data_IF_603547574277
#
_entry.id   IF_603547574277
#
_cell.length_a   1.000
_cell.length_b   1.000
_cell.length_c   1.000
_cell.angle_alpha   90.00
_cell.angle_beta   90.00
_cell.angle_gamma   90.00
#
_symmetry.space_group_name_H-M   'P 1'
#
loop_
_entity.id
_entity.type
_entity.pdbx_description
1 polymer ?
#
# COMPACT_ATOMS: atom_id res chain seq x y z
N UNK A 1 1.70 11.93 -35.42
CA UNK A 1 0.23 11.94 -35.31
C UNK A 1 -0.09 12.79 -34.13
N UNK A 2 1.06 13.06 -33.46
CA UNK A 2 1.04 14.18 -32.40
C UNK A 2 0.76 15.57 -33.08
N UNK A 3 -0.50 16.33 -32.65
CA UNK A 3 -1.02 17.67 -32.92
C UNK A 3 -1.28 17.73 -34.51
N UNK A 4 -1.62 16.73 -34.79
CA UNK A 4 -2.56 16.58 -36.31
C UNK A 4 -4.07 16.46 -36.33
N UNK A 5 -4.81 15.93 -34.72
CA UNK A 5 -5.82 15.80 -34.28
C UNK A 5 -6.74 16.75 -34.13
N UNK A 6 -7.71 17.23 -33.93
CA UNK A 6 -8.02 18.71 -33.57
C UNK A 6 -9.06 18.46 -32.14
N UNK A 7 -9.73 17.17 -32.67
CA UNK A 7 -10.65 16.27 -31.38
C UNK A 7 -10.07 15.96 -30.20
N UNK A 8 -10.10 16.61 -29.04
CA UNK A 8 -9.35 16.21 -27.87
C UNK A 8 -9.29 14.76 -27.71
N UNK A 9 -10.53 14.32 -27.32
CA UNK A 9 -11.35 13.30 -26.80
C UNK A 9 -10.69 12.25 -27.37
N UNK A 10 -10.34 12.09 -29.49
CA UNK A 10 -9.48 11.38 -30.01
C UNK A 10 -8.31 11.08 -29.75
N UNK A 11 -7.72 12.41 -29.25
CA UNK A 11 -6.35 12.58 -29.51
C UNK A 11 -5.94 12.03 -28.11
N UNK A 12 -6.60 11.84 -26.79
CA UNK A 12 -6.09 11.56 -25.74
C UNK A 12 -6.75 9.76 -26.06
N UNK A 13 -7.67 9.38 -26.12
CA UNK A 13 -7.61 7.88 -26.79
C UNK A 13 -6.70 7.31 -27.29
N UNK A 14 -5.71 8.20 -28.22
CA UNK A 14 -4.40 7.89 -29.29
C UNK A 14 -3.89 7.46 -27.68
N UNK A 15 -3.50 8.49 -27.41
CA UNK A 15 -2.45 8.63 -25.93
C UNK A 15 -2.53 7.92 -25.18
N UNK A 16 -3.49 7.20 -25.09
CA UNK A 16 -3.59 5.93 -23.93
C UNK A 16 -3.26 4.83 -24.56
N UNK A 17 -4.23 4.11 -25.90
CA UNK A 17 -3.45 3.27 -26.57
C UNK A 17 -2.14 3.12 -26.73
N UNK A 18 -1.27 4.46 -27.47
CA UNK A 18 0.01 4.22 -27.47
C UNK A 18 0.75 3.62 -26.40
N UNK A 19 0.45 4.52 -25.46
CA UNK A 19 0.96 3.86 -24.15
C UNK A 19 1.08 2.49 -23.47
N UNK A 20 -0.65 2.05 -23.43
CA UNK A 20 -0.68 0.92 -23.16
C UNK A 20 0.38 -0.40 -23.93
N UNK A 21 0.52 -0.31 -25.49
CA UNK A 21 0.97 -0.52 -26.33
C UNK A 21 2.62 -0.61 -26.85
N UNK A 22 2.88 0.83 -26.48
CA UNK A 22 4.36 0.85 -26.16
C UNK A 22 5.48 -0.09 -25.38
N UNK A 23 4.69 -0.65 -24.42
CA UNK A 23 5.56 -1.33 -23.58
C UNK A 23 5.59 -2.83 -23.88
N UNK A 24 4.70 -2.88 -24.91
CA UNK A 24 4.88 -4.65 -25.69
C UNK A 24 5.97 -4.16 -27.14
N UNK A 25 5.92 -3.29 -27.61
CA UNK A 25 6.83 -3.24 -28.55
C UNK A 25 8.42 -3.55 -28.46
N UNK A 26 8.41 -4.68 -27.77
CA UNK A 26 9.97 -5.47 -27.73
C UNK A 26 9.48 -6.75 -28.31
N UNK A 27 11.11 -7.46 -28.41
CA UNK A 27 11.39 -8.53 -28.57
C UNK A 27 10.54 -9.46 -28.01
N UNK A 28 9.76 -10.51 -28.58
CA UNK A 28 9.18 -11.54 -28.16
C UNK A 28 9.66 -12.57 -27.27
N UNK A 29 10.94 -12.50 -27.81
CA UNK A 29 12.13 -13.41 -26.91
C UNK A 29 12.50 -13.02 -25.47
N UNK A 30 13.15 -11.41 -25.54
CA UNK A 30 12.94 -10.87 -24.15
C UNK A 30 11.54 -10.73 -23.37
N UNK A 31 10.53 -10.50 -23.72
CA UNK A 31 9.22 -10.42 -22.86
C UNK A 31 8.90 -11.67 -22.52
N UNK A 32 9.84 -12.78 -23.16
CA UNK A 32 9.34 -14.28 -22.41
C UNK A 32 10.38 -14.36 -21.71
N UNK A 33 11.56 -14.37 -21.52
CA UNK A 33 12.59 -14.29 -20.36
C UNK A 33 11.85 -13.36 -19.61
N UNK A 34 11.73 -12.34 -19.69
CA UNK A 34 10.95 -11.49 -18.31
C UNK A 34 10.02 -11.85 -17.93
N UNK A 35 9.09 -12.49 -18.33
CA UNK A 35 8.03 -13.16 -17.84
C UNK A 35 8.50 -13.95 -17.11
N UNK A 36 9.27 -15.08 -17.36
CA UNK A 36 9.75 -16.82 -16.54
C UNK A 36 10.21 -16.03 -15.49
N UNK A 37 11.23 -15.22 -15.31
CA UNK A 37 12.25 -14.66 -14.72
C UNK A 37 11.41 -13.96 -13.58
N UNK A 38 9.86 -13.58 -13.60
CA UNK A 38 9.52 -12.78 -12.97
C UNK A 38 8.29 -13.48 -12.31
N UNK A 39 7.89 -14.81 -12.68
CA UNK A 39 7.49 -15.98 -12.44
C UNK A 39 8.57 -16.45 -11.47
N UNK A 40 9.71 -17.15 -11.85
CA UNK A 40 10.72 -17.82 -11.00
C UNK A 40 10.79 -16.78 -9.66
N UNK A 41 11.46 -15.72 -9.73
CA UNK A 41 11.15 -14.74 -8.43
C UNK A 41 10.05 -15.00 -7.50
N UNK A 42 9.10 -14.88 -8.24
CA UNK A 42 7.59 -14.63 -7.28
C UNK A 42 7.50 -16.34 -6.68
N UNK A 43 7.55 -17.20 -7.08
CA UNK A 43 7.61 -18.63 -6.73
C UNK A 43 8.85 -18.45 -5.71
N UNK A 44 10.23 -18.46 -5.94
CA UNK A 44 10.84 -18.62 -4.84
C UNK A 44 10.29 -17.32 -3.69
N UNK A 45 10.18 -16.25 -3.99
CA UNK A 45 9.94 -15.55 -2.76
C UNK A 45 8.36 -16.10 -1.95
N UNK A 46 7.59 -16.23 -2.66
CA UNK A 46 6.24 -17.24 -1.79
C UNK A 46 6.43 -18.73 -0.96
N UNK A 47 7.27 -19.24 -1.96
CA UNK A 47 7.53 -20.45 -1.19
C UNK A 47 8.69 -20.51 -0.01
N UNK A 48 9.61 -19.43 0.13
CA UNK A 48 10.99 -19.42 1.04
C UNK A 48 10.19 -19.53 2.46
N UNK A 49 11.07 -19.92 2.98
CA UNK A 49 10.86 -19.96 4.42
C UNK A 49 12.21 -19.72 5.41
N UNK A 50 12.34 -18.66 5.98
CA UNK A 50 13.59 -17.90 7.45
C UNK A 50 13.92 -19.21 7.81
N UNK A 51 14.96 -19.14 8.39
CA UNK A 51 15.23 -20.41 9.37
C UNK A 51 15.98 -19.74 10.25
N UNK A 52 15.42 -20.34 11.83
CA UNK A 52 15.94 -20.02 13.00
C UNK A 52 16.87 -21.64 13.87
N UNK A 53 17.75 -21.58 13.97
CA UNK A 53 18.68 -22.62 14.23
C UNK A 53 18.46 -23.65 13.41
N UNK A 54 18.46 -23.71 12.11
CA UNK A 54 17.92 -24.47 11.42
C UNK A 54 16.62 -25.05 11.04
N UNK A 55 15.57 -24.54 11.94
CA UNK A 55 14.17 -24.46 11.73
C UNK A 55 13.27 -23.47 11.04
N UNK A 56 12.90 -24.23 9.82
CA UNK A 56 11.82 -23.58 9.22
C UNK A 56 11.03 -22.62 10.04
N UNK A 57 10.50 -21.39 10.07
CA UNK A 57 9.94 -20.14 10.47
C UNK A 57 8.96 -19.48 9.46
N UNK A 58 7.33 -19.61 9.40
CA UNK A 58 6.44 -18.56 8.70
C UNK A 58 6.83 -17.41 8.67
N UNK A 59 6.42 -16.35 7.77
CA UNK A 59 6.27 -14.70 8.22
C UNK A 59 5.31 -14.72 9.39
N UNK A 60 4.48 -15.29 9.68
CA UNK A 60 3.24 -14.91 10.63
C UNK A 60 4.13 -15.42 12.13
N UNK A 61 4.78 -15.80 12.40
CA UNK A 61 5.65 -16.65 13.30
C UNK A 61 7.02 -15.37 13.42
N UNK A 62 7.38 -14.72 12.82
CA UNK A 62 8.39 -14.10 12.64
C UNK A 62 7.95 -12.57 13.22
N UNK A 63 6.46 -12.39 12.46
CA UNK A 63 5.82 -10.72 12.88
C UNK A 63 5.63 -11.26 14.63
N UNK A 64 5.10 -12.63 14.96
CA UNK A 64 4.57 -12.68 16.24
C UNK A 64 5.59 -12.33 17.16
N UNK A 65 6.96 -13.38 16.99
CA UNK A 65 8.07 -12.77 17.68
C UNK A 65 8.66 -11.53 17.59
N UNK A 66 8.48 -10.69 17.22
CA UNK A 66 8.66 -9.24 17.03
C UNK A 66 8.06 -8.37 17.37
N UNK A 67 6.14 -9.10 17.87
CA UNK A 67 5.63 -8.24 18.22
C UNK A 67 5.69 -8.10 19.91
N UNK A 68 5.87 -9.53 20.33
CA UNK A 68 5.37 -9.80 21.57
C UNK A 68 6.52 -10.31 22.25
N UNK A 69 7.65 -10.95 22.02
CA UNK A 69 8.95 -11.38 22.47
C UNK A 69 9.84 -9.98 23.39
N UNK A 70 10.12 -10.17 24.35
CA UNK A 70 10.99 -9.48 25.05
C UNK A 70 12.66 -9.52 25.18
N UNK A 71 12.77 -11.08 24.51
CA UNK A 71 14.59 -10.97 24.70
C UNK A 71 14.94 -10.81 23.37
N UNK A 72 15.86 -9.51 23.25
CA UNK A 72 16.22 -9.11 22.25
C UNK A 72 17.38 -10.07 21.64
N UNK A 73 17.99 -11.12 21.77
CA UNK A 73 18.37 -12.16 21.09
C UNK A 73 17.46 -13.17 19.95
N UNK A 74 16.08 -13.71 20.24
CA UNK A 74 15.51 -13.93 19.66
C UNK A 74 14.31 -13.49 18.75
N UNK A 75 14.32 -12.30 19.55
CA UNK A 75 13.79 -10.79 18.25
C UNK A 75 15.07 -10.63 16.95
N UNK A 76 16.33 -10.48 17.61
CA UNK A 76 17.13 -10.39 16.04
C UNK A 76 17.39 -12.05 15.39
N UNK A 77 17.29 -13.12 16.10
CA UNK A 77 17.40 -14.10 14.85
C UNK A 77 16.15 -14.39 14.22
N UNK A 78 14.53 -13.93 14.33
CA UNK A 78 13.71 -14.09 13.97
C UNK A 78 14.31 -12.80 12.64
N UNK A 79 14.37 -11.85 13.08
CA UNK A 79 14.51 -10.46 12.04
C UNK A 79 15.64 -10.67 11.24
N UNK A 80 16.40 -11.61 11.47
CA UNK A 80 17.54 -11.84 10.52
C UNK A 80 17.35 -13.23 9.31
N UNK A 81 16.28 -13.82 9.66
CA UNK A 81 15.33 -14.86 9.62
C UNK A 81 14.85 -14.12 7.95
N UNK A 82 13.85 -13.21 8.81
CA UNK A 82 12.85 -12.38 8.05
C UNK A 82 13.93 -11.87 6.49
N UNK A 83 15.20 -11.93 7.08
CA UNK A 83 16.17 -11.74 5.78
C UNK A 83 16.53 -12.54 4.56
N UNK A 84 16.51 -13.40 4.99
CA UNK A 84 17.40 -14.62 3.75
C UNK A 84 16.64 -14.92 2.83
N UNK A 85 15.46 -13.94 2.51
CA UNK A 85 14.82 -14.73 1.25
C UNK A 85 15.73 -13.53 0.52
N UNK A 86 16.31 -12.42 1.25
CA UNK A 86 16.93 -11.38 -0.14
C UNK A 86 18.09 -12.26 -0.63
N UNK A 87 18.40 -12.80 -0.01
CA UNK A 87 19.76 -13.42 -0.42
C UNK A 87 19.33 -14.96 -1.86
N UNK A 88 18.25 -15.06 -1.61
CA UNK A 88 17.66 -16.18 -2.21
C UNK A 88 16.67 -15.99 -3.34
N UNK A 89 16.56 -14.82 -3.72
CA UNK A 89 16.28 -13.75 -4.69
C UNK A 89 17.07 -12.97 -5.63
N UNK A 90 17.90 -12.08 -4.30
CA UNK A 90 18.99 -10.94 -5.33
C UNK A 90 19.31 -11.47 -6.41
N UNK A 91 19.94 -12.62 -6.71
CA UNK A 91 20.38 -13.16 -8.10
C UNK A 91 19.56 -12.98 -9.42
N UNK A 92 18.00 -13.27 -8.95
CA UNK A 92 17.36 -13.51 -9.99
C UNK A 92 17.07 -11.82 -10.44
N UNK A 93 16.52 -10.90 -9.38
CA UNK A 93 15.98 -9.59 -9.48
C UNK A 93 17.14 -9.07 -10.16
N UNK A 94 18.52 -9.29 -10.11
CA UNK A 94 19.66 -7.98 -10.78
C UNK A 94 19.24 -8.79 -12.27
N UNK A 95 19.29 -10.16 -12.48
CA UNK A 95 18.81 -10.49 -13.98
C UNK A 95 17.68 -9.85 -14.48
N UNK A 96 16.49 -9.52 -13.86
CA UNK A 96 15.00 -9.39 -14.36
C UNK A 96 15.49 -7.83 -14.73
N UNK A 97 16.31 -7.19 -13.57
CA UNK A 97 16.25 -5.62 -13.81
C UNK A 97 17.69 -5.57 -15.29
N UNK A 98 18.56 -6.23 -15.81
CA UNK A 98 19.15 -6.14 -16.68
C UNK A 98 17.92 -6.36 -17.98
N UNK A 99 17.32 -7.45 -17.98
CA UNK A 99 16.69 -7.94 -18.90
C UNK A 99 15.17 -6.41 -19.48
N UNK A 100 14.47 -5.58 -17.93
CA UNK A 100 14.36 -4.72 -18.43
C UNK A 100 14.83 -3.50 -18.70
N UNK A 101 15.74 -3.22 -18.32
CA UNK A 101 16.48 -2.21 -18.62
C UNK A 101 17.06 -2.44 -20.33
N UNK A 102 17.65 -3.43 -20.90
CA UNK A 102 17.40 -4.06 -22.29
C UNK A 102 16.38 -3.42 -23.22
N UNK A 103 15.00 -4.26 -22.69
CA UNK A 103 13.51 -3.93 -23.30
C UNK A 103 13.27 -2.23 -23.78
N UNK A 104 13.62 -1.05 -22.18
CA UNK A 104 13.56 -0.06 -22.13
C UNK A 104 14.50 0.90 -23.21
N UNK A 105 15.41 0.21 -23.53
CA UNK A 105 16.72 0.62 -24.54
C UNK A 105 16.54 0.40 -25.85
N UNK A 106 15.91 -0.77 -26.09
CA UNK A 106 15.33 -1.24 -27.23
C UNK A 106 14.38 -0.21 -27.67
N UNK A 107 13.36 0.22 -26.66
CA UNK A 107 12.27 1.45 -26.90
C UNK A 107 12.78 2.88 -27.33
N UNK A 108 13.77 3.24 -26.93
CA UNK A 108 14.56 4.26 -26.57
C UNK A 108 14.45 5.27 -25.67
N UNK A 109 14.20 4.16 -24.40
CA UNK A 109 13.74 4.93 -22.87
C UNK A 109 15.69 4.42 -22.36
N UNK A 110 16.08 5.60 -21.37
CA UNK A 110 17.57 5.31 -20.76
C UNK A 110 17.24 4.02 -19.76
N UNK A 111 16.07 3.38 -19.42
CA UNK A 111 15.72 2.49 -18.38
C UNK A 111 14.93 2.35 -18.37
N UNK A 112 14.48 1.09 -17.54
CA UNK A 112 12.91 0.74 -17.17
C UNK A 112 11.88 1.59 -16.24
N UNK A 113 12.63 1.93 -15.59
CA UNK A 113 12.38 3.03 -14.46
C UNK A 113 11.62 4.07 -15.20
N UNK A 114 12.42 5.11 -16.09
CA UNK A 114 11.89 5.98 -17.14
C UNK A 114 10.58 5.49 -17.76
N UNK A 115 10.83 4.58 -18.31
CA UNK A 115 10.38 3.50 -19.13
C UNK A 115 8.84 3.91 -18.40
N UNK A 116 8.46 2.79 -17.46
CA UNK A 116 7.34 3.04 -16.77
C UNK A 116 6.67 4.11 -16.48
N UNK A 117 7.52 5.53 -15.54
CA UNK A 117 7.29 6.62 -15.55
C UNK A 117 6.42 7.26 -17.04
N UNK A 118 7.30 7.03 -18.03
CA UNK A 118 6.98 8.12 -19.24
C UNK A 118 5.56 7.22 -19.82
N UNK A 119 5.29 6.16 -19.79
CA UNK A 119 4.44 5.42 -19.99
C UNK A 119 3.21 5.45 -19.80
N UNK A 120 3.56 5.86 -18.30
CA UNK A 120 2.31 5.99 -17.32
C UNK A 120 1.91 7.98 -16.93
N UNK A 121 2.48 8.68 -18.14
CA UNK A 121 2.59 9.79 -18.35
C UNK A 121 3.04 10.50 -17.04
N UNK A 122 4.15 10.01 -16.80
CA UNK A 122 4.43 10.86 -15.10
C UNK A 122 5.94 11.07 -15.35
N UNK A 123 6.62 12.55 -15.44
CA UNK A 123 7.34 13.44 -15.56
C UNK A 123 8.42 12.59 -14.24
N UNK A 124 9.44 12.05 -14.41
CA UNK A 124 10.93 11.62 -13.54
C UNK A 124 11.10 12.64 -12.83
N UNK A 125 11.37 13.65 -13.22
CA UNK A 125 11.98 15.17 -12.70
C UNK A 125 10.75 15.59 -11.72
N UNK A 126 9.80 15.71 -11.91
CA UNK A 126 8.60 16.07 -11.13
C UNK A 126 8.31 14.99 -10.04
N UNK A 127 8.40 13.66 -10.20
CA UNK A 127 8.27 12.62 -9.55
C UNK A 127 9.51 13.02 -8.21
N UNK A 128 10.40 12.90 -8.82
CA UNK A 128 11.94 13.14 -7.84
C UNK A 128 11.27 14.27 -6.89
N UNK A 129 11.60 15.81 -7.50
CA UNK A 129 11.12 16.98 -6.97
C UNK A 129 9.83 16.85 -5.43
N UNK A 130 8.85 16.25 -6.45
CA UNK A 130 7.74 16.00 -5.38
C UNK A 130 8.53 15.21 -3.87
N UNK A 131 9.08 14.20 -4.18
CA UNK A 131 9.78 13.20 -2.91
C UNK A 131 10.47 14.12 -2.19
N UNK A 132 11.55 14.77 -2.68
CA UNK A 132 12.69 15.54 -2.29
C UNK A 132 12.30 16.62 -1.43
N UNK A 133 10.80 17.52 -1.88
CA UNK A 133 10.36 18.35 -1.11
C UNK A 133 9.61 18.07 -0.13
N UNK A 134 8.82 16.71 -0.17
CA UNK A 134 8.28 15.83 1.09
C UNK A 134 8.86 15.29 1.96
N UNK A 135 10.50 14.93 1.42
CA UNK A 135 11.25 14.55 1.97
C UNK A 135 12.05 15.97 3.12
N UNK A 136 11.91 17.15 2.80
CA UNK A 136 12.61 18.30 3.00
C UNK A 136 11.28 18.68 4.43
N UNK A 137 10.03 18.75 4.11
CA UNK A 137 8.98 19.17 4.80
C UNK A 137 8.81 18.08 6.26
N UNK A 138 8.91 16.98 5.70
CA UNK A 138 9.27 16.02 6.64
C UNK A 138 10.32 15.40 7.40
N UNK A 139 11.86 15.70 7.66
CA UNK A 139 12.80 15.68 8.13
C UNK A 139 12.72 16.52 9.54
N UNK A 140 12.53 17.23 10.53
CA UNK A 140 12.35 17.75 11.54
C UNK A 140 11.19 17.17 12.22
N UNK A 141 9.77 16.86 11.72
CA UNK A 141 8.74 15.78 12.00
C UNK A 141 9.11 14.85 12.32
N UNK A 142 9.38 14.25 11.51
CA UNK A 142 10.33 12.90 11.56
C UNK A 142 10.96 12.33 12.65
N UNK A 143 11.87 13.55 12.85
CA UNK A 143 13.25 12.79 13.72
C UNK A 143 12.69 13.41 14.86
N UNK A 144 12.12 14.18 15.64
CA UNK A 144 10.95 14.31 16.62
C UNK A 144 10.13 13.08 16.88
N UNK A 145 9.09 12.95 15.97
CA UNK A 145 8.70 11.10 16.48
C UNK A 145 9.68 10.58 16.52
N UNK A 146 10.38 10.43 15.77
CA UNK A 146 11.45 8.71 15.78
C UNK A 146 12.30 9.17 17.67
N UNK A 147 12.15 9.95 17.95
CA UNK A 147 13.50 9.97 19.09
C UNK A 147 12.45 9.69 20.09
N UNK A 148 11.02 10.34 19.94
CA UNK A 148 10.19 9.38 21.04
C UNK A 148 9.78 8.16 21.13
N UNK A 149 9.14 7.69 19.65
CA UNK A 149 9.33 6.58 19.51
C UNK A 149 10.36 5.42 20.34
N UNK A 150 11.71 5.83 19.77
CA UNK A 150 12.84 5.15 20.58
C UNK A 150 13.54 5.33 21.61
N UNK A 151 12.79 6.49 22.24
CA UNK A 151 12.77 6.73 23.82
C UNK A 151 11.75 5.57 24.73
N UNK A 152 10.50 5.29 23.90
CA UNK A 152 9.66 4.35 24.59
C UNK A 152 10.28 2.53 24.34
N UNK A 153 10.85 2.20 23.36
CA UNK A 153 11.71 1.79 22.92
C UNK A 153 12.91 0.69 23.76
N UNK A 154 13.53 2.09 23.41
CA UNK A 154 14.93 2.04 24.75
C UNK A 154 14.12 2.00 26.34
N UNK A 155 12.95 2.38 26.59
CA UNK A 155 12.64 1.91 28.08
C UNK A 155 11.80 0.47 27.84
N UNK A 156 11.35 0.01 26.93
CA UNK A 156 10.45 -0.91 26.97
C UNK A 156 11.88 -2.29 27.05
N UNK A 157 12.84 -2.10 26.49
CA UNK A 157 14.39 -3.11 26.40
C UNK A 157 14.82 -2.87 27.56
N UNK A 158 14.61 -1.56 28.13
CA UNK A 158 16.23 -1.66 29.15
C UNK A 158 17.38 -1.40 28.76
N UNK A 159 17.53 -0.35 27.62
CA UNK A 159 18.34 -0.38 27.11
C UNK A 159 18.71 1.12 26.85
N UNK A 160 19.27 1.69 26.00
CA UNK A 160 19.23 3.33 26.08
C UNK A 160 19.20 3.33 24.53
N UNK A 161 18.76 4.82 23.86
CA UNK A 161 18.19 4.95 22.81
C UNK A 161 19.41 5.02 21.46
N UNK A 162 20.80 4.66 21.61
CA UNK A 162 21.71 4.61 20.80
C UNK A 162 21.91 3.10 20.30
N UNK A 163 21.38 2.37 21.63
CA UNK A 163 21.42 0.78 21.54
C UNK A 163 20.44 0.29 20.49
N UNK A 164 19.39 0.59 20.68
CA UNK A 164 18.48 0.33 19.20
C UNK A 164 19.01 -0.60 18.04
N UNK A 165 18.13 -1.29 18.01
CA UNK A 165 19.05 -2.21 16.68
C UNK A 165 17.55 -2.75 16.07
N UNK A 166 17.41 -3.13 15.05
CA UNK A 166 16.28 -2.95 13.57
C UNK A 166 15.36 -4.15 14.19
N UNK A 167 15.96 -5.05 15.20
CA UNK A 167 14.73 -6.12 15.58
C UNK A 167 14.49 -5.41 17.04
N UNK A 168 14.45 -4.21 17.20
CA UNK A 168 13.78 -3.90 18.55
C UNK A 168 12.29 -3.42 18.13
N UNK A 169 12.16 -2.96 16.55
CA UNK A 169 11.19 -2.76 16.18
C UNK A 169 10.21 -3.88 15.87
N UNK A 170 8.90 -3.30 15.56
CA UNK A 170 8.16 -4.78 15.45
C UNK A 170 7.76 -5.22 14.05
N UNK A 171 7.95 -4.34 13.27
CA UNK A 171 8.32 -4.60 11.83
C UNK A 171 9.48 -4.49 10.85
N UNK A 172 9.64 -5.56 10.49
CA UNK A 172 11.14 -6.12 10.02
C UNK A 172 11.43 -4.72 9.10
N UNK A 173 10.64 -4.06 8.56
CA UNK A 173 11.00 -2.81 7.27
C UNK A 173 10.69 -1.58 7.79
N UNK A 174 10.41 -1.66 8.93
CA UNK A 174 9.72 -0.08 9.36
C UNK A 174 8.54 0.61 8.56
N UNK A 175 7.87 -0.40 8.18
CA UNK A 175 6.50 0.40 7.55
C UNK A 175 5.42 0.45 8.17
N UNK A 176 5.41 0.01 8.98
CA UNK A 176 4.34 0.28 9.70
C UNK A 176 4.71 0.52 11.35
N UNK A 177 4.42 1.20 12.73
CA UNK A 177 4.41 1.60 13.37
C UNK A 177 3.27 1.37 14.22
N UNK A 178 3.68 0.59 15.44
CA UNK A 178 2.28 -0.19 16.00
C UNK A 178 2.60 0.03 17.39
N UNK A 179 4.07 0.87 17.39
CA UNK A 179 4.76 0.75 18.96
C UNK A 179 4.66 2.17 19.60
N UNK A 180 3.14 3.37 19.22
CA UNK A 180 3.02 4.23 19.96
C UNK A 180 1.80 4.51 20.77
N UNK A 181 1.63 3.65 21.55
CA UNK A 181 1.02 3.21 22.95
C UNK A 181 -0.15 2.51 22.55
N UNK A 182 -0.56 1.30 23.27
CA UNK A 182 -1.23 0.25 22.92
C UNK A 182 -2.55 0.54 22.79
N UNK A 183 -2.93 1.36 21.87
CA UNK A 183 -4.64 1.85 21.70
C UNK A 183 -5.14 0.74 21.20
N UNK A 184 -5.94 -0.34 22.43
CA UNK A 184 -6.71 -1.52 21.42
C UNK A 184 -8.20 -0.59 20.74
N UNK A 185 -8.31 -0.38 19.66
CA UNK A 185 -9.38 0.11 18.86
C UNK A 185 -10.32 -1.19 18.50
N UNK A 186 -10.03 -2.16 18.27
CA UNK A 186 -10.68 -3.64 17.43
C UNK A 186 -11.78 -3.72 18.77
N UNK A 187 -11.77 -3.45 20.36
CA UNK A 187 -13.07 -3.56 21.01
C UNK A 187 -13.86 -2.54 20.48
N UNK A 188 -14.00 -1.07 19.94
CA UNK A 188 -14.77 -0.51 19.49
C UNK A 188 -15.83 -1.22 17.96
N UNK A 189 -15.02 -1.98 17.36
CA UNK A 189 -15.51 -3.12 16.12
C UNK A 189 -15.99 -4.24 16.69
N UNK A 190 -15.74 -4.64 17.35
CA UNK A 190 -16.15 -5.89 18.40
C UNK A 190 -17.66 -6.07 18.11
N UNK A 191 -18.51 -7.37 17.43
CA UNK A 191 -19.43 -7.43 17.48
C UNK A 191 -20.31 -6.30 16.28
N UNK A 192 -19.41 -5.27 15.77
CA UNK A 192 -20.40 -4.77 14.80
C UNK A 192 -20.78 -5.23 13.02
N UNK A 193 -21.47 -4.69 12.84
CA UNK A 193 -21.61 -5.02 11.64
C UNK A 193 -21.08 -3.54 10.33
N UNK A 194 -19.62 -4.34 9.81
CA UNK A 194 -18.72 -3.19 9.00
C UNK A 194 -18.92 -2.92 7.99
N UNK A 195 -19.97 -3.90 7.07
CA UNK A 195 -20.65 -3.78 6.17
C UNK A 195 -21.72 -2.52 6.11
N UNK A 196 -22.40 -2.50 7.22
CA UNK A 196 -23.76 -1.32 7.84
C UNK A 196 -22.80 0.01 8.03
N UNK A 197 -22.09 -0.48 8.80
CA UNK A 197 -21.25 1.00 8.97
C UNK A 197 -20.99 1.39 7.76
N UNK A 198 -20.00 1.36 6.89
CA UNK A 198 -19.45 1.83 5.68
C UNK A 198 -20.80 1.78 4.71
N UNK A 199 -21.82 1.35 4.37
CA UNK A 199 -22.71 2.11 3.82
C UNK A 199 -23.51 3.14 4.66
N UNK A 200 -23.90 3.02 5.69
CA UNK A 200 -23.83 4.65 6.52
C UNK A 200 -23.08 5.99 6.52
N UNK A 201 -21.72 5.35 6.66
CA UNK A 201 -20.86 6.68 6.14
C UNK A 201 -20.64 7.00 4.82
N UNK A 202 -20.70 6.14 3.86
CA UNK A 202 -20.36 6.63 2.17
C UNK A 202 -22.06 6.94 2.05
N UNK A 203 -23.60 6.72 2.16
CA UNK A 203 -24.40 7.09 2.01
C UNK A 203 -24.57 8.46 2.61
N UNK A 204 -24.04 8.65 3.99
CA UNK A 204 -23.95 10.07 4.76
C UNK A 204 -23.22 11.51 4.23
N UNK A 205 -22.18 10.47 3.69
CA UNK A 205 -21.47 11.99 2.10
C UNK A 205 -22.12 12.03 0.81
N UNK A 206 -23.02 11.09 0.84
CA UNK A 206 -23.85 11.50 -0.71
C UNK A 206 -23.11 10.95 -1.86
N UNK A 207 -22.43 9.45 -1.43
CA UNK A 207 -21.71 8.33 -2.59
C UNK A 207 -22.57 7.22 -2.03
N UNK A 208 -23.73 6.75 -2.76
CA UNK A 208 -24.37 5.74 -2.53
C UNK A 208 -23.55 4.49 -3.07
N UNK A 209 -23.25 3.51 -1.98
CA UNK A 209 -22.52 2.30 -2.46
C UNK A 209 -23.42 0.92 -2.72
N UNK A 210 -25.09 0.94 -2.09
CA UNK A 210 -25.55 -0.45 -2.16
C UNK A 210 -25.69 -1.50 -2.98
N UNK A 211 -25.39 -0.69 -4.38
CA UNK A 211 -25.30 -1.79 -6.04
C UNK A 211 -24.11 -1.94 -5.71
N UNK A 212 -22.74 -1.35 -5.17
CA UNK A 212 -21.11 -2.01 -5.17
C UNK A 212 -21.43 -3.19 -4.59
N UNK A 213 -21.97 -2.95 -2.95
CA UNK A 213 -21.99 -3.75 -2.00
C UNK A 213 -22.44 -5.28 -2.51
N UNK A 214 -24.00 -5.39 -2.63
CA UNK A 214 -24.40 -5.99 -3.18
C UNK A 214 -24.22 -7.16 -4.37
N UNK A 215 -23.25 -6.68 -5.14
CA UNK A 215 -22.62 -7.16 -5.95
C UNK A 215 -20.89 -7.41 -5.32
N UNK A 216 -20.40 -7.75 -4.24
CA UNK A 216 -19.27 -7.34 -3.69
C UNK A 216 -19.48 -8.84 -3.42
N UNK A 217 -18.15 -9.25 -3.12
CA UNK A 217 -17.37 -10.67 -2.33
C UNK A 217 -16.93 -10.35 -0.69
N UNK A 218 -17.79 -10.11 0.16
CA UNK A 218 -17.04 -9.48 1.28
C UNK A 218 -16.43 -10.05 2.26
N UNK A 219 -16.76 -11.83 2.14
CA UNK A 219 -16.72 -12.33 3.71
C UNK A 219 -15.84 -13.57 3.40
N UNK A 220 -14.63 -13.90 4.26
CA UNK A 220 -13.98 -14.70 4.10
C UNK A 220 -14.27 -16.17 3.92
N UNK A 221 -13.83 -17.22 3.02
CA UNK A 221 -14.14 -18.89 2.81
C UNK A 221 -13.05 -19.17 2.76
N UNK A 222 -13.11 -20.76 2.66
CA UNK A 222 -11.85 -21.73 2.15
C UNK A 222 -11.67 -21.27 0.28
N UNK A 223 -10.55 -20.85 0.37
CA UNK A 223 -9.72 -20.98 -1.14
C UNK A 223 -9.46 -19.65 -1.54
N UNK A 224 -10.46 -18.84 -0.84
CA UNK A 224 -10.48 -17.13 -0.99
C UNK A 224 -9.28 -16.66 -0.89
N UNK A 225 -8.65 -15.64 -2.21
CA UNK A 225 -7.75 -14.68 -2.04
C UNK A 225 -7.81 -13.89 -1.12
N UNK A 226 -6.29 -13.55 -0.24
CA UNK A 226 -6.53 -12.68 1.23
C UNK A 226 -6.33 -11.84 1.25
N UNK A 227 -6.12 -10.91 -0.40
CA UNK A 227 -5.90 -9.35 -0.54
C UNK A 227 -7.12 -9.14 -0.85
N UNK A 228 -7.75 -7.81 -0.02
CA UNK A 228 -8.79 -6.84 -0.66
C UNK A 228 -8.29 -6.72 -2.01
N UNK A 229 -9.20 -5.82 -2.91
CA UNK A 229 -9.20 -5.30 -4.30
C UNK A 229 -10.73 -4.49 -4.73
N UNK A 230 -10.73 -3.53 -5.16
CA UNK A 230 -11.88 -3.20 -6.60
C UNK A 230 -11.19 -3.47 -7.82
N UNK A 231 -12.77 -3.88 -8.38
CA UNK A 231 -12.87 -3.99 -9.80
C UNK A 231 -13.76 -3.18 -10.30
N UNK A 232 -13.24 -2.88 -11.76
CA UNK A 232 -14.49 -2.02 -12.60
C UNK A 232 -14.76 -2.78 -13.49
N UNK A 233 -15.57 -3.90 -13.78
CA UNK A 233 -15.52 -5.06 -14.36
C UNK A 233 -16.15 -4.68 -16.07
N UNK A 234 -16.93 -3.58 -16.27
CA UNK A 234 -17.27 -3.41 -17.48
C UNK A 234 -17.25 -1.59 -17.72
N UNK A 235 -16.91 -1.64 -17.15
CA UNK A 235 -16.59 0.41 -17.60
C UNK A 235 -18.07 1.31 -17.65
N UNK A 236 -18.96 0.48 -17.17
CA UNK A 236 -20.19 0.46 -17.87
C UNK A 236 -20.74 1.22 -16.10
N UNK A 237 -20.23 0.81 -15.13
CA UNK A 237 -20.75 0.85 -13.42
C UNK A 237 -20.95 -0.29 -12.82
N UNK A 238 -20.50 -1.60 -13.47
CA UNK A 238 -20.44 -2.77 -12.43
C UNK A 238 -19.07 -2.94 -11.62
N UNK A 239 -19.07 -2.23 -10.79
CA UNK A 239 -17.65 -2.23 -9.93
C UNK A 239 -18.54 -2.85 -8.71
N UNK A 240 -16.65 -3.67 -8.94
CA UNK A 240 -17.14 -4.73 -7.14
C UNK A 240 -15.65 -4.83 -6.54
N UNK A 241 -15.98 -4.95 -5.13
CA UNK A 241 -14.63 -5.12 -4.25
C UNK A 241 -14.99 -6.34 -4.12
N UNK A 242 -13.24 -7.18 -3.35
CA UNK A 242 -13.59 -7.96 -2.55
C UNK A 242 -12.95 -7.54 -1.57
N UNK A 243 -13.30 -8.51 -0.17
CA UNK A 243 -12.96 -8.45 1.26
C UNK A 243 -12.97 -9.79 2.00
N UNK A 244 -12.23 -10.17 2.96
CA UNK A 244 -12.55 -10.67 3.84
C UNK A 244 -12.76 -10.14 5.56
N UNK A 245 -13.83 -9.64 5.27
CA UNK A 245 -14.51 -9.23 6.34
C UNK A 245 -14.52 -9.85 7.83
N UNK A 246 -14.07 -8.83 8.83
CA UNK A 246 -14.14 -9.12 10.22
C UNK A 246 -14.34 -8.13 10.94
N UNK A 247 -14.35 -7.75 12.00
CA UNK A 247 -15.40 -6.90 13.41
C UNK A 247 -13.86 -6.26 14.04
N UNK A 248 -13.24 -6.05 13.14
CA UNK A 248 -11.88 -5.32 13.74
C UNK A 248 -11.39 -3.91 13.12
N UNK A 249 -10.55 -3.27 13.19
CA UNK A 249 -9.89 -1.74 13.11
C UNK A 249 -9.56 -2.07 11.43
N UNK A 250 -8.91 -2.85 11.41
CA UNK A 250 -8.16 -3.54 10.21
C UNK A 250 -9.16 -3.61 8.95
N UNK A 251 -9.93 -4.37 9.40
CA UNK A 251 -11.08 -4.81 8.30
C UNK A 251 -12.10 -3.32 7.92
N UNK A 252 -12.03 -2.32 8.61
CA UNK A 252 -12.92 -1.43 8.65
C UNK A 252 -11.92 -0.35 7.78
N UNK A 253 -11.12 -0.34 8.35
CA UNK A 253 -10.15 0.41 7.51
C UNK A 253 -9.93 0.14 5.68
N UNK A 254 -9.82 -1.23 5.65
CA UNK A 254 -9.71 -2.21 4.55
C UNK A 254 -10.78 -1.64 3.74
N UNK A 255 -11.98 -2.01 4.13
CA UNK A 255 -13.36 -1.84 3.63
C UNK A 255 -13.47 -0.38 2.93
N UNK A 256 -13.52 1.08 4.13
CA UNK A 256 -13.41 2.00 3.20
C UNK A 256 -12.35 2.49 2.39
N UNK A 257 -11.28 1.60 2.55
CA UNK A 257 -10.39 2.04 1.57
C UNK A 257 -11.03 1.67 0.15
N UNK A 258 -11.32 -0.01 0.21
CA UNK A 258 -12.25 -0.40 -1.11
C UNK A 258 -12.89 0.65 -1.68
N UNK A 259 -14.04 1.01 -0.62
CA UNK A 259 -15.13 1.45 -1.19
C UNK A 259 -14.60 2.50 -1.95
N UNK A 260 -13.69 3.34 -1.48
CA UNK A 260 -13.01 5.02 -1.83
C UNK A 260 -12.78 4.61 -3.39
N UNK A 261 -11.73 3.39 -3.67
CA UNK A 261 -11.47 3.10 -5.06
C UNK A 261 -13.41 2.85 -5.74
N UNK A 262 -13.84 2.00 -5.61
CA UNK A 262 -15.05 1.92 -6.11
C UNK A 262 -16.79 2.81 -6.37
N UNK A 263 -16.21 4.26 -5.43
CA UNK A 263 -17.15 5.13 -5.83
C UNK A 263 -16.22 5.84 -6.78
N UNK A 264 -14.70 5.89 -6.66
CA UNK A 264 -14.10 6.76 -7.79
C UNK A 264 -14.09 6.08 -9.22
N UNK A 265 -14.66 4.60 -9.34
CA UNK A 265 -14.29 4.16 -10.43
C UNK A 265 -15.75 4.33 -10.99
N UNK A 266 -17.15 4.36 -10.13
CA UNK A 266 -18.58 4.33 -9.91
C UNK A 266 -18.67 5.70 -10.77
N UNK A 267 -17.96 6.93 -10.30
CA UNK A 267 -18.22 8.27 -10.61
C UNK A 267 -17.71 8.64 -12.12
N UNK A 268 -16.84 7.91 -12.62
CA UNK A 268 -16.20 8.45 -13.79
C UNK A 268 -17.42 8.54 -14.93
N UNK A 269 -17.41 9.53 -15.80
CA UNK A 269 -18.21 10.05 -16.81
C UNK A 269 -18.91 8.53 -17.79
N UNK A 270 -19.70 8.09 -17.88
CA UNK A 270 -20.10 7.04 -18.75
C UNK A 270 -20.34 7.48 -20.36
N UNK A 271 -20.36 8.58 -20.67
CA UNK A 271 -20.61 9.13 -22.36
C UNK A 271 -19.16 9.70 -22.54
N UNK A 272 -17.78 9.11 -21.24
CA UNK A 272 -16.51 9.57 -22.40
C UNK A 272 -16.31 7.82 -23.21
N UNK A 273 -15.64 7.96 -23.83
CA UNK A 273 -15.93 6.83 -24.65
C UNK A 273 -15.04 5.82 -24.16
N UNK A 274 -14.91 5.15 -24.20
CA UNK A 274 -14.32 3.35 -23.49
C UNK A 274 -13.09 3.43 -22.95
N UNK A 275 -12.26 3.61 -23.92
CA UNK A 275 -10.86 4.13 -23.13
C UNK A 275 -10.28 4.54 -22.07
N UNK A 276 -11.27 6.21 -22.19
CA UNK A 276 -11.29 7.16 -21.44
C UNK A 276 -11.94 6.59 -19.93
N UNK A 277 -12.73 5.20 -19.61
CA UNK A 277 -14.06 5.27 -18.70
C UNK A 277 -13.19 4.33 -17.62
N UNK A 278 -11.32 4.84 -17.31
CA UNK A 278 -10.68 4.36 -15.86
C UNK A 278 -10.00 5.54 -15.50
N UNK A 279 -9.63 5.18 -14.34
CA UNK A 279 -8.64 6.08 -13.37
C UNK A 279 -7.61 6.79 -14.49
N UNK A 280 -7.75 8.27 -14.20
CA UNK A 280 -6.57 8.73 -15.58
C UNK A 280 -5.09 8.35 -15.10
N UNK A 281 -4.99 8.18 -13.63
CA UNK A 281 -3.96 7.79 -12.52
C UNK A 281 -4.28 6.30 -11.49
N UNK A 282 -3.25 5.89 -11.24
CA UNK A 282 -3.41 4.88 -9.90
C UNK A 282 -3.21 5.92 -8.63
N UNK A 283 -2.43 6.88 -8.46
CA UNK A 283 -2.18 7.33 -7.51
C UNK A 283 -3.73 8.39 -6.87
N UNK A 284 -4.28 8.76 -8.21
CA UNK A 284 -5.68 9.48 -7.68
C UNK A 284 -6.36 8.60 -7.46
N UNK A 285 -6.91 7.35 -7.53
CA UNK A 285 -7.93 6.64 -7.02
C UNK A 285 -7.45 6.08 -5.45
N UNK A 286 -5.93 5.87 -5.31
CA UNK A 286 -5.38 5.35 -3.91
C UNK A 286 -5.39 6.65 -3.03
N UNK A 287 -4.96 7.86 -3.71
CA UNK A 287 -5.45 8.99 -2.90
C UNK A 287 -6.63 9.18 -2.16
N UNK A 288 -7.65 9.00 -2.70
CA UNK A 288 -9.02 9.00 -2.41
C UNK A 288 -9.33 8.04 -1.57
N UNK A 289 -8.90 6.54 -2.07
CA UNK A 289 -9.05 5.64 -0.72
C UNK A 289 -8.48 5.48 0.35
N UNK A 290 -7.20 6.04 0.38
CA UNK A 290 -6.44 6.47 1.79
C UNK A 290 -7.55 6.93 1.83
N UNK A 291 -7.87 8.53 1.86
CA UNK A 291 -8.17 9.86 2.23
C UNK A 291 -9.83 8.55 3.27
N UNK A 292 -10.27 8.33 2.95
CA UNK A 292 -11.22 6.93 2.84
C UNK A 292 -10.98 6.09 4.16
N UNK A 293 -10.02 5.32 3.64
CA UNK A 293 -9.78 4.36 4.57
C UNK A 293 -9.12 5.05 6.38
N UNK A 294 -8.57 6.32 6.28
CA UNK A 294 -8.23 7.04 7.76
C UNK A 294 -9.30 7.22 8.71
N UNK A 295 -10.18 7.12 7.52
CA UNK A 295 -11.77 7.77 8.44
C UNK A 295 -12.07 6.87 9.79
N UNK A 296 -11.42 5.43 9.38
CA UNK A 296 -11.68 4.83 10.93
C UNK A 296 -10.31 4.54 12.03
N UNK A 297 -9.52 5.56 11.55
CA UNK A 297 -8.64 6.12 12.67
C UNK A 297 -9.09 7.64 13.65
N UNK A 298 -9.97 8.82 13.07
CA UNK A 298 -11.05 9.81 13.50
C UNK A 298 -11.80 9.80 14.23
N UNK A 299 -11.26 10.36 15.28
CA UNK A 299 -12.13 10.24 16.52
C UNK A 299 -13.62 11.27 16.75
N UNK A 300 -13.68 11.77 15.29
CA UNK A 300 -15.37 12.34 15.07
C UNK A 300 -15.74 11.34 14.32
N UNK A 301 -15.09 10.85 13.05
CA UNK A 301 -15.93 9.25 12.92
C UNK A 301 -16.40 8.27 13.70
N UNK A 302 -14.93 7.97 14.37
CA UNK A 302 -15.46 7.07 15.67
C UNK A 302 -16.63 7.35 16.19
N UNK A 303 -16.84 8.52 16.90
CA UNK A 303 -18.03 9.16 17.31
C UNK A 303 -19.24 8.82 16.60
N UNK A 304 -19.38 9.28 15.44
CA UNK A 304 -20.59 9.45 14.34
C UNK A 304 -20.96 7.96 13.87
N UNK A 305 -19.86 6.82 13.67
CA UNK A 305 -20.14 6.01 13.22
C UNK A 305 -20.33 4.29 13.85
N UNK A 306 -18.98 4.71 15.17
CA UNK A 306 -18.98 3.57 15.72
C UNK A 306 -19.94 3.61 17.04
N UNK A 307 -19.91 4.95 17.24
CA UNK A 307 -20.37 5.33 18.91
C UNK A 307 -19.58 5.63 20.09
N UNK A 308 -18.29 6.06 19.61
CA UNK A 308 -17.79 6.10 20.95
C UNK A 308 -18.36 7.77 21.76
N UNK A 309 -18.17 7.72 22.97
CA UNK A 309 -18.98 8.22 23.84
C UNK A 309 -17.54 9.52 24.01
N UNK A 310 -18.13 10.92 24.10
CA UNK A 310 -17.36 12.34 24.47
C UNK A 310 -16.15 12.10 25.31
N UNK A 311 -16.05 11.06 26.27
CA UNK A 311 -14.74 11.16 27.39
C UNK A 311 -14.06 10.33 26.45
N UNK A 312 -14.05 9.22 25.42
CA UNK A 312 -13.39 8.23 25.09
C UNK A 312 -12.88 8.99 23.79
N UNK A 313 -13.76 10.08 23.27
CA UNK A 313 -13.20 10.66 22.21
C UNK A 313 -12.10 11.82 22.49
N UNK A 314 -12.00 12.08 23.56
CA UNK A 314 -11.41 13.00 24.59
C UNK A 314 -9.95 12.46 24.95
N UNK A 315 -9.86 10.77 25.49
CA UNK A 315 -9.28 10.59 25.81
C UNK A 315 -8.20 9.84 24.52
N UNK A 316 -8.73 9.49 23.34
CA UNK A 316 -7.89 8.75 22.25
C UNK A 316 -7.86 9.99 21.12
N UNK A 317 -8.19 11.10 21.26
CA UNK A 317 -8.08 11.95 20.37
C UNK A 317 -6.78 12.19 20.23
N UNK A 318 -6.09 12.40 20.80
CA UNK A 318 -4.10 12.92 20.70
C UNK A 318 -3.50 11.81 20.23
N UNK A 319 -3.58 10.88 21.26
CA UNK A 319 -3.21 9.16 21.12
C UNK A 319 -3.48 8.53 19.68
N UNK A 320 -4.63 8.86 18.99
CA UNK A 320 -4.94 8.70 17.53
C UNK A 320 -4.38 9.94 16.49
N UNK A 321 -3.86 10.14 16.83
CA UNK A 321 -3.45 11.90 16.34
C UNK A 321 -2.00 11.17 16.12
N UNK A 322 -1.10 11.39 16.55
CA UNK A 322 0.15 11.03 17.34
C UNK A 322 0.56 9.83 16.38
N UNK A 323 -0.26 8.59 16.13
CA UNK A 323 -0.33 7.20 15.90
C UNK A 323 -0.47 7.46 14.63
N UNK A 324 -1.43 8.19 14.06
CA UNK A 324 -1.63 8.80 12.39
C UNK A 324 -0.18 9.25 12.02
N UNK A 325 0.04 10.32 12.87
CA UNK A 325 0.72 11.19 12.47
C UNK A 325 2.08 10.55 12.15
N UNK A 326 2.64 9.81 13.48
CA UNK A 326 4.03 8.38 13.70
C UNK A 326 3.61 7.79 12.15
N UNK A 327 2.80 7.14 11.54
CA UNK A 327 2.62 6.20 10.45
C UNK A 327 2.85 6.98 9.21
N UNK A 328 2.22 7.79 9.17
CA UNK A 328 2.12 8.88 7.91
C UNK A 328 3.99 9.06 7.95
N UNK A 329 4.80 9.84 8.87
CA UNK A 329 6.50 9.75 8.42
C UNK A 329 6.65 8.83 8.36
N UNK A 330 6.62 7.42 8.98
CA UNK A 330 7.26 6.57 8.84
C UNK A 330 7.16 6.17 7.52
N UNK A 331 5.95 5.74 6.92
CA UNK A 331 5.24 5.59 5.75
C UNK A 331 6.13 6.44 4.46
N UNK A 332 6.05 7.48 4.72
CA UNK A 332 6.68 9.00 3.51
C UNK A 332 8.52 8.11 3.72
N UNK A 333 9.09 8.22 4.50
CA UNK A 333 10.16 7.65 4.45
C UNK A 333 10.62 6.18 3.50
N UNK A 334 9.92 5.19 4.33
CA UNK A 334 9.98 4.04 3.49
C UNK A 334 9.80 3.82 1.89
N UNK A 335 8.83 5.05 1.51
CA UNK A 335 8.37 5.01 0.12
C UNK A 335 9.50 5.84 -0.34
N UNK A 336 10.29 6.81 0.12
CA UNK A 336 11.42 7.34 -0.73
C UNK A 336 12.51 6.74 -1.14
N UNK A 337 12.81 5.50 -0.15
CA UNK A 337 13.75 5.04 -0.15
C UNK A 337 14.15 4.15 -1.79
N UNK A 338 13.09 3.28 -2.20
CA UNK A 338 12.68 2.39 -3.30
C UNK A 338 12.65 3.54 -3.92
N UNK A 339 12.12 4.31 -4.12
CA UNK A 339 12.32 5.60 -5.11
C UNK A 339 13.77 6.03 -5.89
N UNK A 340 14.56 6.18 -4.74
CA UNK A 340 16.21 6.58 -4.81
C UNK A 340 16.90 4.89 -5.34
N UNK A 341 16.80 4.27 -5.00
CA UNK A 341 17.06 3.08 -5.64
C UNK A 341 17.14 2.30 -6.57
N UNK A 342 15.97 3.30 -7.03
CA UNK A 342 15.67 2.66 -8.60
C UNK A 342 15.63 3.62 -9.55
N UNK A 343 16.14 4.69 -9.20
CA UNK A 343 16.50 6.04 -9.87
C UNK A 343 18.53 5.76 -10.03
N UNK A 344 18.76 5.65 -9.08
CA UNK A 344 20.59 5.08 -8.83
C UNK A 344 20.89 3.99 -9.60
#
# INVERSE_FOLDING_TARGET
AKGTIKDTLLARQLIVLFNQFARNQIDTSLMRQMVEKQAEIANKFNNFRGKINGKEVSDNEISEVLKNEQNPKKRQEAWEASKQVGQAVAPFVVELVKLRNQAAKQLGYENYYVMALATDEQDINEVVRIFDNLKQLTDEPFKHIKQELDASIAKRFGIKPQDIQPWHYANPFFQEVSEYGEIDLDKYFKGKNIEEISRTFYNGINLPVDDILKNSDLYPRKGKYQHAFCNDIDRLGDVRIMCNLSDNLYWTNTMLHEIGHATYSKNIQRDLPFLLRTEAHTFLTEATAILMGRQANNVDWLQAMVGINKKEKQSLGKALFDNLRLSELAFSRWRHIPLQTAYA
#
